data_IF_033080172275
#
_entry.id   IF_033080172275
#
_cell.length_a   1.000
_cell.length_b   1.000
_cell.length_c   1.000
_cell.angle_alpha   90.00
_cell.angle_beta   90.00
_cell.angle_gamma   90.00
#
_symmetry.space_group_name_H-M   'P 1'
#
loop_
_entity.id
_entity.type
_entity.pdbx_description
1 polymer ?
#
# COMPACT_ATOMS: atom_id res chain seq x y z
N UNK A 1 -8.78 9.07 2.27
CA UNK A 1 -9.23 7.57 2.54
C UNK A 1 -8.24 7.12 1.65
N UNK A 2 -8.67 5.53 2.54
CA UNK A 2 -7.73 4.23 1.15
C UNK A 2 -9.04 3.48 1.19
N UNK A 3 -9.53 2.92 -0.21
CA UNK A 3 -10.00 1.66 0.05
C UNK A 3 -9.39 0.17 -0.61
N UNK A 4 -8.64 -0.54 0.21
CA UNK A 4 -7.24 -1.00 -0.04
C UNK A 4 -7.63 -2.56 0.00
N UNK A 5 -7.28 -3.72 -0.86
CA UNK A 5 -7.55 -5.07 -0.90
C UNK A 5 -9.09 -5.65 -1.42
N UNK A 6 -8.77 -6.73 -2.14
CA UNK A 6 -9.48 -7.78 -2.49
C UNK A 6 -10.72 -7.76 -1.95
N UNK A 7 -11.75 -7.51 -2.28
CA UNK A 7 -13.38 -7.16 -1.28
C UNK A 7 -13.47 -6.14 -0.20
N UNK A 8 -12.74 -5.70 -0.05
CA UNK A 8 -12.86 -4.19 0.89
C UNK A 8 -13.66 -3.23 -0.41
N UNK A 9 -14.48 -2.75 0.54
CA UNK A 9 -15.89 -1.86 -0.51
C UNK A 9 -16.60 -0.77 0.47
N UNK A 10 -16.26 0.33 -0.25
CA UNK A 10 -16.84 1.36 -0.09
C UNK A 10 -18.40 1.83 -0.58
N UNK A 11 -19.63 1.34 -0.26
CA UNK A 11 -20.82 1.46 -1.11
C UNK A 11 -21.30 2.86 -0.13
N UNK A 12 -21.75 4.00 -0.89
CA UNK A 12 -22.75 4.93 -0.53
C UNK A 12 -24.11 5.44 -1.86
N UNK A 13 -24.95 5.19 -0.70
CA UNK A 13 -26.55 5.40 -2.04
C UNK A 13 -26.20 7.00 -2.28
N UNK A 14 -25.69 7.58 -1.72
CA UNK A 14 -25.61 9.05 -1.67
C UNK A 14 -24.30 9.62 -2.67
N UNK A 15 -23.90 10.79 -3.11
CA UNK A 15 -22.89 11.15 -3.97
C UNK A 15 -21.71 11.57 -3.30
N UNK A 16 -20.57 10.95 -3.64
CA UNK A 16 -19.59 10.78 -3.24
C UNK A 16 -18.79 12.22 -3.56
N UNK A 17 -18.39 13.13 -2.34
CA UNK A 17 -17.33 14.44 -2.60
C UNK A 17 -16.38 14.29 -1.98
N UNK A 18 -15.46 14.20 -3.27
CA UNK A 18 -13.84 14.16 -2.45
C UNK A 18 -13.10 15.88 -2.57
N UNK A 19 -13.05 16.11 -1.25
CA UNK A 19 -13.07 17.43 -1.06
C UNK A 19 -14.21 18.70 -0.56
N UNK A 20 -15.14 17.87 -0.20
CA UNK A 20 -16.76 18.95 0.02
C UNK A 20 -16.41 20.14 0.60
N UNK A 21 -15.01 20.33 1.70
CA UNK A 21 -15.01 21.66 2.60
C UNK A 21 -13.28 21.84 2.81
N UNK A 22 -12.51 21.12 2.04
CA UNK A 22 -11.07 21.45 1.76
C UNK A 22 -10.03 20.36 0.95
N UNK A 23 -9.10 20.15 1.30
CA UNK A 23 -7.94 19.39 0.27
C UNK A 23 -8.30 17.69 0.56
N UNK A 24 -8.75 16.87 -0.37
CA UNK A 24 -9.35 15.36 -0.23
C UNK A 24 -8.24 14.54 -0.52
N UNK A 25 -8.05 13.43 -0.21
CA UNK A 25 -6.95 12.01 -1.18
C UNK A 25 -7.98 10.76 -1.16
N UNK A 26 -8.76 10.65 -1.89
CA UNK A 26 -9.19 8.77 -2.20
C UNK A 26 -8.11 8.01 -3.13
N UNK A 27 -7.71 6.72 -2.27
CA UNK A 27 -6.96 6.01 -3.21
C UNK A 27 -7.86 4.55 -2.98
N UNK A 28 -7.78 4.15 -4.32
CA UNK A 28 -8.26 2.41 -4.08
C UNK A 28 -7.33 1.69 -5.02
N UNK A 29 -6.55 0.77 -4.26
CA UNK A 29 -5.53 0.18 -4.31
C UNK A 29 -5.94 -1.42 -3.93
N UNK A 30 -4.97 -2.22 -4.48
CA UNK A 30 -5.40 -3.82 -3.90
C UNK A 30 -5.95 -4.75 -3.95
N UNK A 31 -7.03 -4.23 -5.64
CA UNK A 31 -8.18 -4.92 -5.60
C UNK A 31 -9.62 -4.17 -4.79
N UNK A 32 -9.56 -3.13 -4.09
CA UNK A 32 -10.53 -2.52 -3.70
C UNK A 32 -12.09 -2.24 -4.17
N UNK A 33 -12.79 -1.34 -4.03
CA UNK A 33 -13.95 -1.13 -4.79
C UNK A 33 -14.76 0.42 -4.13
N UNK A 34 -15.41 1.16 -4.65
CA UNK A 34 -16.09 1.88 -4.44
C UNK A 34 -17.45 2.51 -5.20
N UNK A 35 -18.56 2.55 -4.82
CA UNK A 35 -19.85 2.50 -5.21
C UNK A 35 -20.49 4.07 -4.78
N UNK A 36 -21.30 4.90 -5.35
CA UNK A 36 -21.59 5.31 -5.43
C UNK A 36 -22.67 5.78 -6.72
N UNK A 37 -23.65 6.98 -5.95
CA UNK A 37 -24.28 6.93 -7.18
C UNK A 37 -23.55 8.49 -8.29
N UNK A 38 -22.89 8.99 -8.07
CA UNK A 38 -21.93 10.25 -9.06
C UNK A 38 -20.59 10.48 -7.87
N UNK A 39 -19.98 10.74 -8.51
CA UNK A 39 -18.21 11.59 -7.74
C UNK A 39 -18.01 12.44 -8.08
N UNK A 40 -17.69 13.76 -7.81
CA UNK A 40 -17.54 14.93 -7.59
C UNK A 40 -15.85 15.30 -7.08
N UNK A 41 -14.86 15.15 -7.87
CA UNK A 41 -13.33 15.74 -7.46
C UNK A 41 -12.99 17.22 -7.76
N UNK A 42 -13.18 17.93 -6.41
CA UNK A 42 -13.48 19.43 -6.18
C UNK A 42 -11.66 19.58 -6.61
N UNK A 43 -11.19 21.22 -7.33
CA UNK A 43 -10.12 21.17 -7.10
C UNK A 43 -9.41 21.72 -5.75
N UNK A 44 -8.57 21.48 -4.82
CA UNK A 44 -7.40 20.40 -5.10
C UNK A 44 -6.96 19.47 -5.20
N UNK A 45 -8.06 18.33 -5.34
CA UNK A 45 -8.06 16.79 -4.37
C UNK A 45 -7.58 16.12 -5.60
N UNK A 46 -7.28 14.93 -4.62
CA UNK A 46 -6.82 13.65 -5.46
C UNK A 46 -7.57 12.29 -5.51
N UNK A 47 -8.11 11.61 -6.60
CA UNK A 47 -8.58 10.73 -6.85
C UNK A 47 -7.50 9.72 -7.24
N UNK A 48 -7.24 8.54 -6.46
CA UNK A 48 -6.08 7.68 -7.14
C UNK A 48 -6.50 5.94 -7.15
N UNK A 49 -6.30 5.59 -8.44
CA UNK A 49 -7.25 4.26 -8.47
C UNK A 49 -5.84 3.69 -9.46
N UNK A 50 -5.53 2.07 -8.52
CA UNK A 50 -4.60 1.70 -9.57
C UNK A 50 -5.07 0.36 -9.90
N UNK A 51 -4.51 -0.01 -11.39
CA UNK A 51 -4.95 -0.83 -12.35
C UNK A 51 -4.34 -1.83 -12.29
N UNK A 52 -4.58 -3.16 -12.91
CA UNK A 52 -4.40 -4.29 -13.13
C UNK A 52 -4.56 -5.18 -12.02
N UNK A 53 -5.40 -4.62 -10.87
CA UNK A 53 -5.64 -5.48 -9.98
C UNK A 53 -7.15 -5.77 -9.36
N UNK A 54 -7.78 -4.90 -10.20
CA UNK A 54 -9.20 -4.75 -10.32
C UNK A 54 -9.57 -3.67 -9.09
N UNK A 55 -8.91 -3.15 -9.07
CA UNK A 55 -9.43 -1.90 -8.02
C UNK A 55 -10.40 -0.87 -8.72
N UNK A 56 -11.55 -0.04 -8.42
CA UNK A 56 -12.67 0.36 -9.23
C UNK A 56 -13.54 1.28 -8.26
N UNK A 57 -13.83 2.39 -9.56
CA UNK A 57 -15.15 3.20 -9.14
C UNK A 57 -16.23 2.78 -9.96
N UNK A 58 -17.24 2.26 -9.53
CA UNK A 58 -18.47 2.50 -10.20
C UNK A 58 -19.67 3.28 -9.59
N UNK A 59 -20.40 4.33 -10.55
CA UNK A 59 -20.99 5.52 -10.14
C UNK A 59 -22.42 4.61 -10.83
N UNK A 60 -23.58 4.22 -10.05
CA UNK A 60 -24.96 3.72 -10.59
C UNK A 60 -24.51 3.10 -11.45
N UNK A 61 -23.91 2.02 -11.25
CA UNK A 61 -23.88 0.40 -12.09
C UNK A 61 -23.13 1.15 -13.67
N UNK A 62 -22.76 2.17 -13.64
CA UNK A 62 -21.58 2.20 -14.60
C UNK A 62 -22.55 3.69 -15.72
N UNK A 63 -23.77 3.88 -15.54
CA UNK A 63 -24.77 5.06 -15.75
C UNK A 63 -24.28 6.56 -15.21
N UNK A 64 -23.97 6.60 -13.97
CA UNK A 64 -23.32 7.48 -13.19
C UNK A 64 -22.53 8.65 -13.69
N UNK A 65 -22.60 9.81 -13.05
CA UNK A 65 -21.71 11.10 -13.19
C UNK A 65 -20.52 11.33 -12.58
N UNK A 66 -19.45 11.67 -13.33
CA UNK A 66 -18.53 12.07 -12.94
C UNK A 66 -17.90 13.27 -13.26
N UNK A 67 -17.57 14.15 -12.30
CA UNK A 67 -17.59 15.66 -12.44
C UNK A 67 -15.94 16.02 -11.68
N UNK A 68 -14.90 15.95 -12.70
CA UNK A 68 -13.44 15.74 -12.38
C UNK A 68 -13.31 17.56 -12.25
N UNK A 69 -13.06 18.21 -11.24
CA UNK A 69 -12.12 19.41 -11.12
C UNK A 69 -11.12 19.67 -10.56
N UNK A 70 -10.63 18.82 -9.78
CA UNK A 70 -9.55 18.20 -9.20
C UNK A 70 -8.25 17.51 -10.23
N UNK A 71 -7.48 15.85 -9.34
CA UNK A 71 -7.00 15.26 -10.13
C UNK A 71 -7.42 14.02 -10.01
N UNK A 72 -7.43 13.40 -11.06
CA UNK A 72 -7.63 11.69 -10.92
C UNK A 72 -6.35 10.95 -11.76
N UNK A 73 -5.96 10.13 -10.32
CA UNK A 73 -4.41 9.64 -11.20
C UNK A 73 -4.38 8.02 -11.58
N UNK A 74 -4.36 7.69 -12.50
CA UNK A 74 -4.40 5.78 -12.74
C UNK A 74 -2.93 5.37 -12.66
N UNK A 75 -2.82 4.62 -11.94
CA UNK A 75 -1.54 3.99 -11.62
C UNK A 75 -1.23 2.55 -12.24
N UNK A 76 -0.42 1.96 -12.66
CA UNK A 76 0.16 0.64 -12.82
C UNK A 76 1.09 0.37 -11.90
N UNK A 77 1.44 -0.10 -11.59
CA UNK A 77 2.97 -0.44 -10.54
C UNK A 77 3.29 -1.89 -11.28
N UNK A 78 4.48 -2.31 -10.73
CA UNK A 78 5.32 -3.50 -11.49
C UNK A 78 4.55 -4.62 -11.73
N UNK A 79 3.78 -4.70 -10.90
CA UNK A 79 2.52 -6.29 -10.68
C UNK A 79 1.69 -6.34 -11.67
N UNK A 80 1.64 -5.05 -12.51
CA UNK A 80 0.30 -5.13 -13.94
C UNK A 80 1.46 -5.48 -15.31
N UNK A 81 -0.14 -6.38 -15.50
CA UNK A 81 0.99 -7.22 -16.92
C UNK A 81 0.51 -5.72 -17.86
N UNK A 82 2.03 -5.70 -18.95
CA UNK A 82 1.76 -4.85 -19.65
C UNK A 82 1.01 -5.25 -21.22
N UNK A 83 0.95 -4.09 -21.70
CA UNK A 83 0.18 -3.80 -22.91
C UNK A 83 -1.60 -4.51 -21.95
N UNK A 84 -2.29 -4.59 -20.98
CA UNK A 84 -3.29 -5.01 -20.70
C UNK A 84 -3.71 -3.48 -20.57
N UNK A 85 -5.63 -3.27 -20.70
CA UNK A 85 -6.19 -2.60 -20.86
C UNK A 85 -7.39 -2.76 -19.97
N UNK A 86 -7.72 -1.16 -19.25
CA UNK A 86 -8.53 -1.12 -18.03
C UNK A 86 -9.23 -0.10 -17.88
N UNK A 87 -10.49 -0.11 -17.57
CA UNK A 87 -11.61 0.68 -17.12
C UNK A 87 -12.04 0.99 -16.00
N UNK A 88 -11.17 1.71 -14.87
CA UNK A 88 -10.88 1.62 -13.96
C UNK A 88 -12.08 2.56 -12.99
N UNK A 89 -12.88 3.55 -13.81
CA UNK A 89 -14.10 3.88 -13.40
C UNK A 89 -14.92 3.80 -14.51
N UNK A 90 -16.32 2.98 -13.76
CA UNK A 90 -17.37 3.28 -14.84
C UNK A 90 -18.32 4.31 -14.40
N UNK A 91 -18.49 4.64 -15.69
CA UNK A 91 -19.50 5.80 -15.33
C UNK A 91 -20.31 6.41 -16.76
N UNK A 92 -21.08 6.98 -16.36
CA UNK A 92 -21.95 7.18 -18.07
C UNK A 92 -21.89 8.34 -18.50
N UNK A 93 -21.49 9.39 -18.04
CA UNK A 93 -21.59 11.13 -18.08
C UNK A 93 -20.20 11.79 -17.38
N UNK A 94 -18.84 12.07 -18.62
CA UNK A 94 -17.85 12.57 -17.98
C UNK A 94 -18.17 13.66 -18.04
N UNK A 95 -17.48 14.64 -17.15
CA UNK A 95 -17.66 16.41 -16.69
C UNK A 95 -16.75 17.13 -15.69
N UNK A 96 -16.54 18.04 -16.30
CA UNK A 96 -15.29 18.98 -15.24
C UNK A 96 -14.70 19.16 -16.34
N UNK A 97 -13.43 20.21 -15.81
CA UNK A 97 -11.99 20.65 -16.45
C UNK A 97 -11.03 20.18 -15.80
N UNK A 98 -10.60 19.22 -14.65
CA UNK A 98 -9.69 18.12 -14.18
C UNK A 98 -9.24 17.86 -14.89
N UNK A 99 -7.31 17.38 -14.09
CA UNK A 99 -6.99 16.44 -15.09
C UNK A 99 -7.29 14.82 -14.81
N UNK A 100 -6.22 14.16 -15.82
CA UNK A 100 -5.99 12.50 -15.81
C UNK A 100 -5.17 12.22 -15.82
N UNK A 101 -4.18 11.85 -14.93
CA UNK A 101 -2.99 11.67 -15.35
C UNK A 101 -2.91 10.02 -14.79
N UNK A 102 -2.04 9.25 -15.92
CA UNK A 102 -1.40 8.26 -16.04
C UNK A 102 0.33 7.84 -15.33
N UNK A 103 0.06 6.66 -14.47
CA UNK A 103 1.31 6.80 -14.04
C UNK A 103 1.40 5.07 -14.23
N UNK A 104 2.83 4.70 -15.33
CA UNK A 104 3.43 3.57 -15.37
C UNK A 104 2.16 3.09 -16.85
N UNK A 105 1.76 3.95 -17.24
CA UNK A 105 0.66 4.08 -18.89
C UNK A 105 0.06 4.86 -19.24
N UNK A 106 -0.46 4.98 -20.33
CA UNK A 106 -1.45 6.24 -21.02
C UNK A 106 -2.72 5.72 -20.59
N UNK A 107 -3.58 6.85 -20.65
CA UNK A 107 -4.75 7.22 -20.31
C UNK A 107 -5.64 7.98 -21.88
N UNK A 108 -6.56 6.63 -22.20
CA UNK A 108 -7.33 7.40 -23.70
C UNK A 108 -8.67 7.96 -22.92
N UNK A 109 -8.80 9.48 -23.41
CA UNK A 109 -9.55 10.71 -22.85
C UNK A 109 -11.28 9.79 -23.52
N UNK A 110 -11.26 9.60 -24.17
CA UNK A 110 -12.07 9.19 -25.26
C UNK A 110 -12.99 8.07 -24.94
N UNK A 111 -12.27 6.90 -24.97
CA UNK A 111 -12.70 5.39 -24.85
C UNK A 111 -12.49 5.60 -22.59
N UNK A 112 -12.45 6.79 -22.66
CA UNK A 112 -11.90 6.24 -21.05
C UNK A 112 -11.38 4.80 -20.55
N UNK A 113 -10.51 4.36 -20.56
CA UNK A 113 -9.32 3.45 -20.94
C UNK A 113 -7.83 3.66 -20.20
N UNK A 114 -7.30 2.77 -19.49
CA UNK A 114 -5.83 2.59 -19.14
C UNK A 114 -5.41 2.05 -20.16
N UNK A 115 -3.96 2.34 -20.37
CA UNK A 115 -3.25 1.23 -20.99
C UNK A 115 -2.08 0.98 -20.82
N UNK A 116 -1.37 0.01 -19.84
CA UNK A 116 -0.65 -0.15 -19.17
C UNK A 116 0.71 -0.22 -19.74
N UNK A 117 1.58 0.12 -19.46
CA UNK A 117 2.88 0.62 -20.54
C UNK A 117 3.80 -0.92 -20.28
N UNK A 118 4.79 -0.95 -21.21
CA UNK A 118 6.03 -2.28 -21.37
C UNK A 118 7.06 -1.89 -20.41
N UNK A 119 7.34 -2.94 -19.75
CA UNK A 119 8.42 -2.48 -18.65
C UNK A 119 10.02 -2.79 -19.43
N UNK A 120 10.95 -1.34 -19.14
CA UNK A 120 12.65 -1.44 -19.28
C UNK A 120 13.06 -1.83 -18.37
N UNK A 121 13.64 -3.29 -18.55
CA UNK A 121 14.58 -4.14 -17.62
C UNK A 121 16.10 -3.31 -17.28
N UNK A 122 16.67 -3.06 -16.06
CA UNK A 122 17.82 -2.14 -15.76
C UNK A 122 18.32 -2.99 -14.66
N UNK A 123 19.37 -2.44 -14.30
CA UNK A 123 20.70 -3.19 -13.16
C UNK A 123 21.07 -2.24 -12.41
N UNK A 124 20.95 -2.40 -11.12
CA UNK A 124 21.19 -1.66 -9.96
C UNK A 124 22.56 -1.30 -10.18
N UNK A 125 22.59 -0.05 -10.18
CA UNK A 125 23.67 0.97 -9.96
C UNK A 125 24.20 1.26 -11.06
N UNK A 126 23.13 1.20 -12.61
CA UNK A 126 23.48 1.42 -13.80
C UNK A 126 22.29 2.50 -14.10
N UNK A 127 22.02 3.62 -14.93
CA UNK A 127 21.09 4.62 -15.12
C UNK A 127 20.21 3.39 -16.20
N UNK A 128 18.74 3.59 -16.21
CA UNK A 128 18.04 3.27 -17.12
C UNK A 128 17.12 4.12 -17.58
N UNK A 129 17.55 4.34 -19.44
CA UNK A 129 16.79 5.59 -19.87
C UNK A 129 15.58 5.15 -20.71
N UNK A 130 14.63 5.50 -20.49
CA UNK A 130 12.98 5.31 -21.31
C UNK A 130 12.57 6.71 -21.73
N UNK A 131 11.83 7.07 -22.36
CA UNK A 131 10.86 8.07 -23.30
C UNK A 131 9.63 7.83 -22.38
N UNK A 132 9.01 8.69 -22.15
CA UNK A 132 7.87 8.84 -21.33
C UNK A 132 6.77 9.35 -22.47
N UNK A 133 6.82 9.34 -23.97
CA UNK A 133 6.04 9.07 -24.20
C UNK A 133 5.36 7.52 -24.64
N UNK A 134 6.44 6.81 -24.51
CA UNK A 134 6.20 5.58 -25.24
C UNK A 134 6.09 4.58 -23.76
N UNK A 135 7.24 4.83 -22.87
CA UNK A 135 7.27 3.58 -22.07
C UNK A 135 7.88 4.07 -20.35
N UNK A 136 6.81 4.23 -19.35
CA UNK A 136 6.83 5.26 -17.67
C UNK A 136 7.03 3.84 -17.21
N UNK A 137 7.33 2.91 -17.22
CA UNK A 137 7.98 1.69 -16.41
C UNK A 137 9.18 1.47 -16.49
N UNK A 138 9.91 1.17 -15.15
CA UNK A 138 11.19 0.67 -15.10
C UNK A 138 10.95 -0.68 -14.14
N UNK A 139 12.07 -1.91 -14.68
CA UNK A 139 12.31 -2.45 -13.42
C UNK A 139 14.01 -2.83 -13.20
N UNK A 140 14.40 -2.75 -12.06
CA UNK A 140 15.98 -2.55 -11.76
C UNK A 140 16.04 -3.80 -10.70
N UNK A 141 16.53 -4.64 -11.05
CA UNK A 141 17.69 -6.27 -10.43
C UNK A 141 18.58 -5.96 -9.56
N UNK A 142 18.73 -6.53 -8.31
CA UNK A 142 20.57 -5.95 -8.42
C UNK A 142 20.77 -7.70 -7.74
N UNK A 143 21.58 -8.13 -8.62
CA UNK A 143 22.16 -9.72 -8.54
C UNK A 143 22.68 -10.10 -7.32
N UNK A 144 22.68 -9.35 -6.58
CA UNK A 144 24.13 -9.61 -5.05
C UNK A 144 23.10 -9.34 -3.42
N UNK A 145 21.96 -8.76 -3.68
CA UNK A 145 21.53 -8.73 -2.71
C UNK A 145 19.74 -9.94 -3.17
N UNK A 146 19.71 -9.67 -4.17
CA UNK A 146 18.57 -10.65 -4.76
C UNK A 146 17.16 -9.59 -4.76
N UNK A 147 17.69 -8.44 -4.85
CA UNK A 147 15.95 -7.42 -4.76
C UNK A 147 15.74 -7.02 -6.16
N UNK A 148 14.58 -6.64 -6.42
CA UNK A 148 14.37 -5.92 -7.32
C UNK A 148 13.23 -4.76 -7.11
N UNK A 149 13.07 -3.68 -7.86
CA UNK A 149 12.33 -2.25 -7.56
C UNK A 149 11.79 -2.20 -8.81
N UNK A 150 10.46 -1.87 -9.03
CA UNK A 150 9.80 -1.20 -10.17
C UNK A 150 9.32 0.26 -9.92
N UNK A 151 10.33 0.92 -10.54
CA UNK A 151 9.25 2.51 -10.95
C UNK A 151 8.37 2.87 -12.22
N UNK A 152 7.10 3.25 -11.33
CA UNK A 152 6.33 4.14 -12.55
C UNK A 152 6.10 5.79 -12.89
N UNK A 153 6.11 5.98 -13.54
CA UNK A 153 6.27 7.37 -13.93
C UNK A 153 4.90 7.94 -14.92
N UNK A 154 5.10 9.36 -14.98
CA UNK A 154 3.76 10.29 -15.75
C UNK A 154 4.18 9.78 -16.89
N UNK A 155 2.92 9.78 -17.74
CA UNK A 155 3.10 9.68 -19.37
C UNK A 155 3.15 11.35 -20.10
N UNK A 156 4.17 11.13 -20.96
CA UNK A 156 3.77 12.35 -21.15
C UNK A 156 3.60 12.56 -23.22
N UNK A 157 3.18 13.66 -23.00
CA UNK A 157 2.25 13.54 -24.65
C UNK A 157 3.46 13.57 -25.74
N UNK A 158 4.46 14.13 -25.33
CA UNK A 158 5.44 14.51 -26.73
C UNK A 158 7.29 13.88 -25.79
N UNK A 159 8.01 13.05 -26.71
CA UNK A 159 9.21 12.58 -26.50
C UNK A 159 10.27 13.19 -25.24
N UNK A 160 10.10 12.37 -24.49
CA UNK A 160 10.54 13.21 -22.78
C UNK A 160 11.65 12.19 -22.45
N UNK A 161 12.83 12.12 -22.62
CA UNK A 161 14.01 10.97 -21.79
C UNK A 161 13.78 11.21 -20.61
N UNK A 162 13.65 10.44 -19.73
CA UNK A 162 13.76 10.41 -18.09
C UNK A 162 14.92 9.10 -18.04
N UNK A 163 16.22 9.31 -17.43
CA UNK A 163 17.41 8.23 -16.96
C UNK A 163 16.69 8.42 -15.27
N UNK A 164 16.67 7.00 -15.15
CA UNK A 164 16.75 6.35 -13.88
C UNK A 164 17.70 5.22 -13.20
N UNK A 165 18.38 5.50 -12.16
CA UNK A 165 19.62 4.90 -11.37
C UNK A 165 18.60 4.65 -10.18
N UNK A 166 18.91 2.93 -9.91
CA UNK A 166 18.77 2.53 -8.30
C UNK A 166 19.55 1.87 -7.86
N UNK A 167 19.89 1.86 -6.49
CA UNK A 167 21.04 1.57 -5.91
C UNK A 167 20.78 0.59 -4.68
N UNK A 168 20.87 -0.41 -4.32
CA UNK A 168 20.13 -1.34 -3.08
C UNK A 168 21.37 -0.40 -2.06
N UNK A 169 20.75 0.25 -1.22
CA UNK A 169 21.46 0.26 0.30
C UNK A 169 21.84 -0.79 1.20
N UNK A 170 23.37 0.01 1.50
CA UNK A 170 23.71 -0.79 1.90
C UNK A 170 24.96 -0.38 2.67
N UNK A 171 25.89 -0.91 3.76
CA UNK A 171 26.38 -0.40 4.67
C UNK A 171 26.26 0.33 5.38
N UNK A 172 27.07 1.43 6.06
CA UNK A 172 26.04 2.40 7.12
C UNK A 172 25.01 2.86 6.84
N UNK A 173 24.46 2.93 5.59
CA UNK A 173 22.95 3.55 5.35
C UNK A 173 21.83 2.21 5.62
N UNK A 174 22.65 1.38 5.60
CA UNK A 174 21.46 -0.03 6.02
C UNK A 174 21.57 0.03 7.18
N UNK A 175 22.86 -0.38 8.28
CA UNK A 175 23.24 -0.22 9.38
C UNK A 175 22.10 0.98 10.61
N UNK A 176 22.25 2.18 9.48
CA UNK A 176 21.51 2.81 10.48
C UNK A 176 20.46 2.66 10.46
N UNK A 177 19.59 1.94 9.50
CA UNK A 177 17.74 1.68 9.37
C UNK A 177 18.17 0.69 10.32
N UNK A 178 18.15 0.01 10.39
CA UNK A 178 18.73 -1.75 11.38
C UNK A 178 18.28 -1.15 12.68
N UNK A 179 19.15 -0.33 12.93
CA UNK A 179 19.69 0.35 14.55
C UNK A 179 18.09 1.27 14.85
N UNK A 180 17.53 1.60 13.70
CA UNK A 180 15.95 1.76 14.35
C UNK A 180 15.15 1.16 13.87
N UNK A 181 15.06 -0.42 14.05
CA UNK A 181 14.12 -1.24 13.86
C UNK A 181 14.38 -2.07 15.65
N UNK A 182 12.91 -2.54 15.95
CA UNK A 182 12.97 -3.25 17.07
C UNK A 182 13.60 -5.05 16.50
N UNK A 183 13.88 -5.61 17.48
CA UNK A 183 14.88 -6.92 17.67
C UNK A 183 14.24 -8.57 16.38
N UNK A 184 13.25 -7.86 15.84
CA UNK A 184 12.22 -9.19 15.02
C UNK A 184 11.78 -8.41 13.77
N UNK A 185 11.88 -7.05 13.73
CA UNK A 185 12.27 -6.83 12.32
C UNK A 185 13.16 -6.40 11.77
N UNK A 186 12.23 -6.89 9.85
CA UNK A 186 13.52 -7.19 9.02
C UNK A 186 12.91 -6.08 7.67
N UNK A 187 14.47 -6.03 6.93
CA UNK A 187 14.42 -5.12 6.12
C UNK A 187 13.86 -5.81 4.70
N UNK A 188 12.97 -5.73 4.04
CA UNK A 188 12.43 -6.91 3.21
C UNK A 188 13.17 -6.05 1.83
N UNK A 189 13.71 -4.79 1.80
CA UNK A 189 14.06 -4.33 0.39
C UNK A 189 14.64 -2.57 0.74
N UNK A 190 15.36 -2.21 0.21
CA UNK A 190 15.59 -0.96 0.55
C UNK A 190 16.64 -0.15 -0.60
N UNK A 191 16.37 1.02 -1.52
CA UNK A 191 16.84 1.52 -2.35
C UNK A 191 17.24 3.23 -2.25
N UNK A 192 18.24 3.28 -3.18
CA UNK A 192 18.30 5.09 -3.66
C UNK A 192 18.46 5.24 -4.50
N UNK A 193 17.19 6.11 -4.83
CA UNK A 193 16.74 6.23 -6.52
C UNK A 193 17.41 8.06 -6.93
N UNK A 194 17.99 7.72 -7.60
CA UNK A 194 18.13 9.38 -8.17
C UNK A 194 17.76 9.22 -10.04
N UNK A 195 16.94 10.45 -10.43
CA UNK A 195 16.42 11.00 -11.79
C UNK A 195 17.15 11.74 -12.41
N UNK A 196 17.24 11.81 -13.84
CA UNK A 196 17.69 12.74 -14.74
C UNK A 196 16.71 13.17 -16.08
N UNK A 197 16.64 13.99 -16.45
CA UNK A 197 15.75 14.68 -17.00
C UNK A 197 14.57 15.18 -17.09
N UNK A 198 13.38 13.94 -17.70
CA UNK A 198 11.97 13.96 -17.54
C UNK A 198 11.15 14.08 -16.29
N UNK A 199 12.08 13.69 -15.18
CA UNK A 199 11.45 13.70 -13.66
C UNK A 199 11.78 15.22 -12.76
N UNK A 200 10.83 15.78 -12.12
CA UNK A 200 10.78 17.15 -11.97
C UNK A 200 10.28 16.42 -9.98
N UNK A 201 11.45 17.41 -9.09
CA UNK A 201 10.83 17.18 -7.48
C UNK A 201 9.12 18.00 -7.67
N UNK A 202 8.46 17.04 -7.14
CA UNK A 202 6.98 17.43 -7.11
C UNK A 202 6.18 16.53 -8.27
N UNK A 203 6.73 15.94 -8.97
CA UNK A 203 6.16 15.07 -9.98
C UNK A 203 5.95 13.68 -9.07
N UNK A 204 4.82 13.08 -9.29
CA UNK A 204 4.62 11.29 -8.89
C UNK A 204 4.98 10.35 -9.41
N UNK A 205 6.36 9.35 -8.42
CA UNK A 205 6.67 8.58 -8.86
C UNK A 205 5.89 7.51 -8.50
N UNK A 206 5.32 6.18 -9.06
CA UNK A 206 5.21 4.84 -7.72
C UNK A 206 6.02 3.78 -8.14
N UNK A 207 6.50 3.87 -6.58
CA UNK A 207 7.58 2.11 -6.53
C UNK A 207 7.42 1.05 -5.74
N UNK A 208 7.45 0.26 -6.21
CA UNK A 208 7.27 -1.14 -6.30
C UNK A 208 8.42 -2.18 -5.70
N UNK A 209 8.49 -2.09 -4.65
CA UNK A 209 9.35 -3.19 -4.33
C UNK A 209 9.13 -4.43 -4.31
N UNK A 210 9.81 -5.71 -4.48
CA UNK A 210 9.33 -6.49 -4.77
C UNK A 210 10.12 -6.84 -3.41
N UNK A 211 9.07 -7.11 -2.84
CA UNK A 211 9.34 -7.98 -1.15
C UNK A 211 8.92 -9.51 -0.76
N UNK A 212 8.56 -10.07 -2.16
CA UNK A 212 8.27 -11.78 -2.07
C UNK A 212 7.16 -11.77 -1.62
N UNK A 213 6.41 -13.29 -1.27
CA UNK A 213 5.18 -13.78 -0.56
C UNK A 213 5.74 -13.70 0.85
N UNK A 214 4.44 -13.74 1.69
CA UNK A 214 4.56 -13.73 2.76
C UNK A 214 4.38 -13.03 3.76
N UNK A 215 4.36 -11.83 3.25
CA UNK A 215 3.95 -10.69 4.35
C UNK A 215 2.30 -9.93 4.17
N UNK A 216 1.64 -9.15 5.26
CA UNK A 216 0.62 -8.88 5.16
C UNK A 216 0.72 -7.67 5.17
N UNK A 217 0.03 -6.56 4.59
CA UNK A 217 -0.16 -5.03 4.30
C UNK A 217 0.08 -4.82 5.54
N UNK A 218 -0.85 -5.07 6.23
CA UNK A 218 -0.78 -3.78 7.85
C UNK A 218 0.42 -4.17 8.33
N UNK A 219 1.56 -5.02 8.51
CA UNK A 219 2.74 -5.16 8.45
C UNK A 219 3.36 -4.74 8.17
N UNK A 220 3.32 -3.93 7.09
CA UNK A 220 4.42 -3.02 6.06
C UNK A 220 4.47 -1.67 6.45
N UNK A 221 6.21 -1.26 6.65
CA UNK A 221 6.24 0.13 6.95
C UNK A 221 7.13 0.75 5.94
N UNK A 222 7.14 1.68 5.83
CA UNK A 222 7.97 2.82 4.30
C UNK A 222 8.58 3.71 5.55
N UNK A 223 10.42 3.54 5.14
CA UNK A 223 11.22 4.71 5.61
C UNK A 223 11.66 5.44 3.93
N UNK A 224 11.80 6.74 4.94
CA UNK A 224 12.22 7.88 3.67
C UNK A 224 13.61 8.37 4.47
N UNK A 225 14.47 8.36 3.57
CA UNK A 225 15.79 9.05 3.96
C UNK A 225 16.47 10.03 3.00
N UNK A 226 16.55 11.51 3.29
CA UNK A 226 16.88 12.43 2.66
C UNK A 226 18.22 13.30 3.42
N UNK A 227 18.84 12.83 2.76
CA UNK A 227 20.78 13.51 3.35
C UNK A 227 20.88 12.31 4.35
N UNK A 228 21.16 12.41 5.97
CA UNK A 228 21.68 11.54 6.67
C UNK A 228 20.76 10.77 7.07
N UNK A 229 19.64 10.83 7.85
CA UNK A 229 18.96 10.50 8.83
C UNK A 229 17.88 9.55 7.75
N UNK A 230 17.06 8.52 8.42
CA UNK A 230 15.99 7.50 8.52
C UNK A 230 15.13 8.08 9.06
N UNK A 231 13.83 8.31 8.48
CA UNK A 231 12.41 8.33 9.12
C UNK A 231 10.86 7.92 8.59
N UNK A 232 9.92 7.91 9.53
CA UNK A 232 8.81 6.75 9.14
C UNK A 232 8.51 7.65 7.64
N UNK A 233 8.06 7.07 6.53
CA UNK A 233 7.39 7.70 4.97
C UNK A 233 6.22 7.14 5.61
N UNK A 234 4.89 8.14 5.67
CA UNK A 234 3.63 8.08 5.70
C UNK A 234 2.63 7.90 4.09
N UNK A 235 3.19 6.52 3.63
CA UNK A 235 2.57 6.22 2.27
C UNK A 235 1.11 5.83 2.87
N UNK A 236 0.67 6.81 2.59
CA UNK A 236 -1.39 6.68 2.74
C UNK A 236 -1.84 5.62 1.67
N UNK A 237 -1.23 5.67 0.61
CA UNK A 237 -1.28 4.37 -0.75
C UNK A 237 -0.59 3.29 -0.88
N UNK A 238 0.18 3.27 -0.01
CA UNK A 238 0.45 1.75 0.08
C UNK A 238 -0.12 0.78 -0.43
N UNK A 239 0.09 0.17 -0.48
CA UNK A 239 -0.36 -1.35 -0.99
C UNK A 239 0.33 -2.67 -0.86
N UNK A 240 -0.31 -4.14 -1.06
CA UNK A 240 0.43 -5.01 -1.50
C UNK A 240 -0.19 -5.86 -1.79
N UNK A 241 0.49 -6.66 -2.78
CA UNK A 241 -0.22 -7.83 -4.27
C UNK A 241 -0.03 -8.90 -3.70
N UNK A 242 0.66 -9.55 -3.00
CA UNK A 242 1.85 -10.58 -2.82
C UNK A 242 2.85 -10.86 -3.14
N UNK A 243 3.51 -9.63 -4.16
CA UNK A 243 4.93 -10.05 -3.85
C UNK A 243 5.72 -8.40 -3.97
N UNK A 244 4.83 -7.17 -4.62
CA UNK A 244 5.10 -5.87 -4.42
C UNK A 244 4.58 -5.07 -3.51
N UNK A 245 5.86 -4.61 -3.05
CA UNK A 245 5.06 -2.96 -1.63
C UNK A 245 4.75 -1.97 -2.80
N UNK A 246 3.95 -1.64 -2.33
CA UNK A 246 4.22 -0.40 -3.84
C UNK A 246 3.23 0.88 -3.10
N UNK A 247 3.80 2.26 -3.13
CA UNK A 247 3.39 3.56 -3.22
C UNK A 247 3.77 4.44 -3.84
N UNK A 248 2.96 5.89 -3.76
CA UNK A 248 2.86 6.86 -4.48
C UNK A 248 4.37 7.89 -4.01
N UNK A 249 5.55 8.14 -4.52
CA UNK A 249 6.35 9.69 -3.96
C UNK A 249 6.56 10.45 -4.68
N UNK A 250 6.71 11.82 -4.33
CA UNK A 250 7.16 13.11 -5.00
C UNK A 250 8.49 13.56 -5.11
N UNK A 251 9.03 12.91 -4.59
CA UNK A 251 10.74 12.80 -4.50
C UNK A 251 11.75 11.81 -4.27
N UNK A 252 12.33 11.66 -5.72
CA UNK A 252 13.17 10.18 -5.22
C UNK A 252 14.43 10.96 -4.41
N UNK A 253 14.90 9.46 -3.77
CA UNK A 253 15.67 9.29 -2.49
C UNK A 253 16.08 8.30 -2.41
N UNK A 254 16.48 8.17 -0.74
CA UNK A 254 16.29 6.34 -0.23
C UNK A 254 15.17 6.00 0.42
N UNK A 255 14.10 4.86 0.01
CA UNK A 255 13.44 4.35 0.77
C UNK A 255 13.54 3.18 0.96
N UNK A 256 12.73 2.48 2.15
CA UNK A 256 13.15 0.89 2.16
C UNK A 256 11.23 0.55 2.76
N UNK A 257 11.38 -1.05 2.75
CA UNK A 257 10.26 -1.51 3.37
C UNK A 257 10.59 -2.03 4.46
N UNK A 258 9.93 -2.56 5.41
CA UNK A 258 10.18 -2.85 6.65
C UNK A 258 9.11 -3.50 7.21
N UNK A 259 9.00 -5.06 7.67
CA UNK A 259 8.07 -5.32 8.60
C UNK A 259 8.20 -4.55 10.23
N UNK A 260 6.76 -4.63 10.48
CA UNK A 260 6.37 -4.25 11.96
C UNK A 260 7.12 -5.75 12.66
N UNK A 261 7.55 -5.04 13.87
CA UNK A 261 7.71 -6.16 14.77
C UNK A 261 6.21 -6.95 14.69
N UNK A 262 6.09 -8.15 15.15
CA UNK A 262 4.56 -9.01 15.41
C UNK A 262 4.36 -8.29 16.95
N UNK A 263 3.41 -7.70 17.43
CA UNK A 263 3.26 -7.33 18.80
C UNK A 263 3.36 -8.42 19.58
N UNK A 264 4.23 -8.67 20.65
CA UNK A 264 4.32 -10.03 21.35
C UNK A 264 3.39 -10.85 21.96
N UNK A 265 3.00 -11.44 21.59
CA UNK A 265 1.26 -12.24 21.26
C UNK A 265 1.40 -13.78 22.48
N UNK A 266 2.97 -13.75 22.88
CA UNK A 266 3.47 -14.41 24.03
C UNK A 266 3.29 -13.81 25.35
N UNK A 267 2.42 -12.88 25.49
CA UNK A 267 2.56 -12.20 27.01
C UNK A 267 1.16 -12.16 27.43
N UNK A 268 0.18 -12.29 26.19
CA UNK A 268 -1.34 -12.52 26.54
C UNK A 268 -1.54 -13.79 26.99
N UNK A 269 -0.95 -15.37 26.51
CA UNK A 269 -1.37 -16.48 26.95
C UNK A 269 -1.09 -16.68 28.02
N UNK A 270 -0.11 -15.88 28.96
CA UNK A 270 0.90 -16.31 30.25
C UNK A 270 -0.19 -15.37 31.46
N UNK A 271 -0.83 -14.67 31.17
CA UNK A 271 -1.70 -13.95 32.04
C UNK A 271 -2.97 -14.69 32.42
N UNK A 272 -3.34 -15.23 31.12
CA UNK A 272 -4.31 -16.69 31.24
C UNK A 272 -4.77 -17.69 32.14
N UNK A 273 -3.42 -18.39 32.01
CA UNK A 273 -3.09 -19.81 32.41
C UNK A 273 -2.88 -19.67 34.35
N UNK A 274 -2.50 -18.22 34.35
CA UNK A 274 -2.19 -17.80 36.13
C UNK A 274 -3.32 -17.72 36.95
N UNK A 275 -4.42 -17.39 36.61
CA UNK A 275 -6.25 -17.46 37.14
C UNK A 275 -6.50 -18.85 37.60
N UNK A 276 -6.38 -19.54 36.37
CA UNK A 276 -6.97 -21.33 36.77
C UNK A 276 -6.42 -22.02 38.00
N UNK A 277 -5.08 -21.35 38.00
CA UNK A 277 -4.74 -22.32 39.19
C UNK A 277 -4.87 -22.03 40.53
N UNK A 278 -5.08 -20.75 40.81
CA UNK A 278 -5.87 -20.16 42.26
C UNK A 278 -7.36 -20.36 42.16
N UNK A 279 -8.39 -20.66 41.34
CA UNK A 279 -9.58 -20.96 41.15
C UNK A 279 -9.61 -22.44 41.88
N UNK A 280 -8.90 -23.62 41.42
CA UNK A 280 -9.01 -24.77 41.43
C UNK A 280 -8.82 -25.40 42.35
N UNK A 281 -7.87 -24.25 43.40
CA UNK A 281 -7.62 -24.39 45.16
C UNK A 281 -8.37 -24.02 45.99
N UNK A 282 -9.83 -23.67 45.66
CA UNK A 282 -10.40 -23.09 46.46
C UNK A 282 -11.94 -24.55 46.63
N UNK A 283 -11.93 -25.19 45.77
CA UNK A 283 -13.26 -25.68 45.25
C UNK A 283 -12.72 -27.33 46.09
N UNK A 284 -11.56 -27.64 46.62
CA UNK A 284 -11.20 -29.43 47.06
C UNK A 284 -11.32 -28.89 48.76
N UNK A 285 -11.76 -27.83 49.46
CA UNK A 285 -11.71 -27.61 51.07
C UNK A 285 -13.36 -27.91 51.54
N UNK A 286 -14.10 -28.71 50.50
CA UNK A 286 -15.47 -28.64 51.20
C UNK A 286 -16.22 -29.88 50.97
N UNK A 287 -15.81 -31.24 51.26
CA UNK A 287 -16.01 -32.55 51.28
C UNK A 287 -15.40 -33.12 52.57
N UNK A 288 -15.49 -33.43 53.60
CA UNK A 288 -15.00 -34.23 54.67
C UNK A 288 -16.04 -33.80 56.07
N UNK A 289 -16.73 -34.39 56.59
CA UNK A 289 -17.17 -34.51 58.09
C UNK A 289 -18.69 -33.77 58.14
N UNK A 290 -19.32 -34.92 58.14
CA UNK A 290 -20.84 -35.68 58.76
C UNK A 290 -20.25 -36.23 59.69
N UNK A 291 -20.70 -35.34 60.98
CA UNK A 291 -20.34 -35.99 62.66
C UNK A 291 -20.74 -37.25 63.02
N UNK A 292 -19.94 -38.07 63.84
CA UNK A 292 -20.26 -39.01 64.73
C UNK A 292 -20.72 -37.73 66.16
N UNK A 293 -21.54 -38.61 67.01
CA UNK A 293 -21.96 -37.97 68.02
C UNK A 293 -22.99 -38.42 68.86
N UNK A 294 -23.12 -39.60 69.28
CA UNK A 294 -23.85 -39.65 70.51
C UNK A 294 -23.27 -41.13 71.62
N UNK A 295 -22.90 -40.74 72.22
CA UNK A 295 -22.17 -41.70 73.44
C UNK A 295 -23.99 -42.24 74.27
N UNK A 296 -23.41 -43.77 74.59
CA UNK A 296 -23.44 -44.99 76.27
C UNK A 296 -24.80 -44.13 76.70
N UNK A 297 -25.68 -44.91 77.20
CA UNK A 297 -25.87 -46.17 77.67
C UNK A 297 -26.94 -46.84 78.27
N UNK A 298 -27.63 -47.85 78.46
CA UNK A 298 -28.38 -48.60 79.46
C UNK A 298 -29.94 -48.51 80.17
N UNK A 299 -30.19 -49.76 79.86
CA UNK A 299 -30.91 -50.49 80.81
C UNK A 299 -31.89 -51.45 80.05
N UNK A 300 -31.09 -52.66 80.80
CA UNK A 300 -32.73 -53.89 81.22
C UNK A 300 -33.40 -54.16 79.88
#
# INVERSE_FOLDING_TARGET
MTVDGVGSTWASSDDLFIGGGGNGTLSITGGGAVIAREATIQGPCLLAIEVGNGSMLTLDDGAGKIRNYGTVRLIAGAGAEAGSVHAPIAAGTWTGDGVYRALGGTWDEIDHVFTVSDVEQGAAGAEVVVDLAEKQRVMIDDAETGWSVGASFLAMPNSTLLGVGASPIGGEVLDGLEGLLQSNASVLGGWEFAATGGYASGDPAYLSFDIGPGSSREDLLVWHRDGADWSRYAARDLTYDGTYASFTVTELSAYAVTTVPEPSTMTLLLLGLGTMALAARRRWRRMVFCGVGRTTTLCS
#
